data_IF_962883050125
#
_entry.id   IF_962883050125
#
_cell.length_a   1.000
_cell.length_b   1.000
_cell.length_c   1.000
_cell.angle_alpha   90.00
_cell.angle_beta   90.00
_cell.angle_gamma   90.00
#
_symmetry.space_group_name_H-M   'P 1'
#
loop_
_entity.id
_entity.type
_entity.pdbx_description
1 polymer ?
#
# COMPACT_ATOMS: atom_id res chain seq x y z
N UNK A 1 -12.92 -12.18 -3.59
CA UNK A 1 -12.01 -12.10 -4.68
C UNK A 1 -12.43 -11.01 -5.35
N UNK A 2 -11.72 -9.87 -5.66
CA UNK A 2 -11.93 -8.52 -6.52
C UNK A 2 -11.04 -8.57 -7.94
N UNK A 3 -11.29 -7.99 -8.91
CA UNK A 3 -10.63 -7.33 -10.39
C UNK A 3 -11.07 -5.77 -10.52
N UNK A 4 -9.90 -5.20 -10.11
CA UNK A 4 -9.79 -3.72 -10.23
C UNK A 4 -9.06 -3.18 -10.70
N UNK A 5 -9.52 -2.56 -12.32
CA UNK A 5 -8.63 -2.02 -13.42
C UNK A 5 -9.10 -0.21 -13.75
N UNK A 6 -8.17 0.57 -13.87
CA UNK A 6 -8.31 1.87 -14.25
C UNK A 6 -7.22 2.02 -15.33
N UNK A 7 -7.77 2.63 -16.50
CA UNK A 7 -6.67 3.17 -17.40
C UNK A 7 -5.27 3.27 -16.52
N UNK A 8 -4.26 2.76 -17.68
CA UNK A 8 -2.96 3.60 -17.08
C UNK A 8 -2.58 4.64 -16.96
N UNK A 9 -3.32 6.27 -17.75
CA UNK A 9 -3.33 7.16 -17.39
C UNK A 9 -4.23 8.19 -16.35
N UNK A 10 -4.17 7.19 -15.96
CA UNK A 10 -5.46 7.42 -14.71
C UNK A 10 -4.81 7.66 -13.11
N UNK A 11 -4.19 9.51 -13.24
CA UNK A 11 -3.59 9.62 -12.00
C UNK A 11 -4.46 8.91 -10.53
N UNK A 12 -3.96 9.01 -9.57
CA UNK A 12 -4.01 8.40 -8.13
C UNK A 12 -5.15 7.85 -8.25
N UNK A 13 -5.52 6.56 -8.78
CA UNK A 13 -6.13 5.62 -8.85
C UNK A 13 -5.79 4.16 -7.85
N UNK A 14 -5.58 4.64 -6.59
CA UNK A 14 -5.44 3.76 -5.85
C UNK A 14 -6.45 2.30 -5.84
N UNK A 15 -5.83 1.06 -5.93
CA UNK A 15 -6.63 0.11 -5.55
C UNK A 15 -7.08 -0.31 -4.02
N UNK A 16 -6.41 0.03 -3.17
CA UNK A 16 -7.30 -0.58 -2.06
C UNK A 16 -6.60 0.63 -0.84
N UNK A 17 -7.00 1.11 -0.22
CA UNK A 17 -6.13 2.25 0.84
C UNK A 17 -6.89 1.44 2.09
N UNK A 18 -6.04 1.11 2.44
CA UNK A 18 -6.13 0.69 4.49
C UNK A 18 -6.00 1.94 5.59
N UNK A 19 -6.74 2.31 6.44
CA UNK A 19 -6.53 2.70 7.60
C UNK A 19 -6.99 2.57 8.88
N UNK A 20 -6.70 2.97 9.74
CA UNK A 20 -7.48 2.67 11.12
C UNK A 20 -8.11 1.42 11.45
N UNK A 21 -7.18 0.31 10.40
CA UNK A 21 -7.68 -1.00 10.51
C UNK A 21 -7.65 -2.18 11.17
N UNK A 22 -7.60 -3.52 11.31
CA UNK A 22 -7.78 -4.53 12.26
C UNK A 22 -8.08 -5.34 11.32
N UNK A 23 -6.87 -6.82 11.47
CA UNK A 23 -7.36 -8.02 11.16
C UNK A 23 -7.72 -8.02 9.47
N UNK A 24 -7.35 -7.59 8.26
CA UNK A 24 -7.83 -7.46 7.37
C UNK A 24 -7.16 -8.42 6.27
N UNK A 25 -8.09 -9.42 5.75
CA UNK A 25 -7.31 -9.89 4.62
C UNK A 25 -7.57 -10.00 2.92
N UNK A 26 -6.46 -9.50 2.46
CA UNK A 26 -6.43 -9.34 0.56
C UNK A 26 -6.17 -11.02 0.10
N UNK A 27 -6.76 -11.02 -0.22
CA UNK A 27 -6.55 -12.69 -1.60
C UNK A 27 -6.80 -12.47 -3.09
N UNK A 28 -6.46 -13.64 -3.58
CA UNK A 28 -6.81 -14.11 -4.90
C UNK A 28 -7.80 -13.18 -5.54
N UNK A 29 -6.76 -11.70 -6.15
CA UNK A 29 -7.23 -10.87 -6.66
C UNK A 29 -6.48 -9.56 -7.08
N UNK A 30 -6.97 -9.10 -8.60
CA UNK A 30 -6.26 -8.52 -9.71
C UNK A 30 -6.54 -6.77 -8.93
N UNK A 31 -5.12 -6.30 -9.69
CA UNK A 31 -5.28 -4.91 -9.24
C UNK A 31 -4.65 -4.52 -10.25
N UNK A 32 -5.10 -3.63 -11.44
CA UNK A 32 -4.47 -3.22 -12.35
C UNK A 32 -4.86 -1.30 -12.06
N UNK A 33 -3.88 -0.75 -11.71
CA UNK A 33 -4.29 0.67 -11.67
C UNK A 33 -2.98 1.68 -11.78
N UNK A 34 -2.98 2.99 -11.76
CA UNK A 34 -1.79 3.85 -12.13
C UNK A 34 -0.98 4.02 -10.79
N UNK A 35 -1.62 3.98 -9.17
CA UNK A 35 -0.89 4.00 -8.29
C UNK A 35 -0.63 2.81 -7.66
N UNK A 36 -0.87 3.11 -6.06
CA UNK A 36 -0.73 1.84 -5.20
C UNK A 36 -1.90 0.47 -5.76
N UNK A 37 -1.43 0.15 -6.02
CA UNK A 37 -2.21 -1.65 -6.11
C UNK A 37 -2.60 -1.79 -4.23
N UNK A 38 -2.13 -1.47 -3.35
CA UNK A 38 -2.92 -1.04 -1.91
C UNK A 38 -1.85 -0.14 -1.20
N UNK A 39 -2.13 0.55 -0.50
CA UNK A 39 -1.76 1.55 0.17
C UNK A 39 -2.12 1.04 2.01
N UNK A 40 -1.15 1.02 2.77
CA UNK A 40 -1.57 0.55 4.05
C UNK A 40 -1.36 1.99 4.88
N UNK A 41 -1.93 2.42 5.41
CA UNK A 41 -1.78 4.05 6.40
C UNK A 41 -1.69 4.03 7.78
N UNK A 42 -1.95 4.46 8.43
CA UNK A 42 -2.23 4.75 9.73
C UNK A 42 -3.20 4.00 11.01
N UNK A 43 -2.53 3.34 11.82
CA UNK A 43 -3.20 2.92 12.97
C UNK A 43 -3.67 1.54 12.44
N UNK A 44 -2.99 0.81 11.48
CA UNK A 44 -3.74 -0.61 11.01
C UNK A 44 -2.84 -1.61 10.91
N UNK A 45 -3.53 -2.71 11.45
CA UNK A 45 -2.66 -3.90 12.09
C UNK A 45 -3.71 -5.29 11.67
N UNK A 46 -2.17 -6.45 11.48
CA UNK A 46 -2.86 -7.41 11.08
C UNK A 46 -3.52 -7.59 9.72
N UNK A 47 -2.26 -7.21 8.76
CA UNK A 47 -2.58 -7.06 7.18
C UNK A 47 -1.96 -7.99 6.60
N UNK A 48 -2.73 -8.95 6.25
CA UNK A 48 -2.31 -10.22 5.43
C UNK A 48 -2.78 -10.28 3.78
N UNK A 49 -1.96 -9.99 3.20
CA UNK A 49 -1.95 -9.90 1.38
C UNK A 49 -1.34 -10.77 0.65
N UNK A 50 -1.98 -11.68 0.18
CA UNK A 50 -1.37 -13.05 -0.41
C UNK A 50 -2.13 -13.26 -1.75
N UNK A 51 -1.13 -13.83 -2.74
CA UNK A 51 -2.17 -14.55 -4.11
C UNK A 51 -2.51 -13.40 -4.78
N UNK A 52 -2.07 -11.82 -4.51
CA UNK A 52 -2.59 -10.84 -5.63
C UNK A 52 -1.56 -10.57 -6.99
N UNK A 53 -2.70 -10.23 -8.21
CA UNK A 53 -1.47 -9.83 -9.10
C UNK A 53 -1.96 -8.53 -9.13
N UNK A 54 -1.04 -7.64 -9.38
CA UNK A 54 -0.45 -6.05 -8.90
C UNK A 54 0.46 -5.45 -10.59
N UNK A 55 -0.62 -4.65 -11.11
CA UNK A 55 0.45 -3.46 -11.57
C UNK A 55 -0.50 -3.43 -13.21
N UNK A 56 0.17 -2.20 -13.47
CA UNK A 56 1.28 -1.54 -13.46
C UNK A 56 1.46 -0.48 -12.06
N UNK A 57 2.30 0.31 -11.99
CA UNK A 57 3.02 1.39 -11.29
C UNK A 57 3.55 1.01 -9.91
N UNK A 58 2.68 1.58 -8.27
CA UNK A 58 3.58 1.48 -7.42
C UNK A 58 3.08 0.42 -6.54
N UNK A 59 2.80 -0.48 -6.97
CA UNK A 59 2.61 -2.05 -5.64
C UNK A 59 2.00 -1.83 -4.79
N UNK A 60 2.47 -2.58 -3.28
CA UNK A 60 2.16 -2.75 -2.20
C UNK A 60 2.92 -1.77 -1.20
N UNK A 61 2.42 -0.49 -0.65
CA UNK A 61 2.81 0.13 -0.30
C UNK A 61 2.62 0.08 1.58
N UNK A 62 3.49 0.45 2.30
CA UNK A 62 3.03 0.92 4.12
C UNK A 62 3.65 2.23 3.75
N UNK A 63 2.65 3.31 4.02
CA UNK A 63 2.62 4.94 3.81
C UNK A 63 1.67 5.89 3.16
N UNK A 64 2.13 6.73 3.05
CA UNK A 64 3.02 7.59 3.55
C UNK A 64 2.68 7.91 5.03
N UNK A 65 3.59 7.16 6.28
CA UNK A 65 3.10 7.68 7.56
C UNK A 65 4.23 8.96 7.96
N UNK A 66 3.65 9.50 8.92
CA UNK A 66 4.29 10.50 10.42
C UNK A 66 4.51 11.82 9.55
N UNK A 67 3.40 12.23 8.84
CA UNK A 67 3.13 13.07 8.34
C UNK A 67 3.17 14.53 9.26
N UNK A 68 3.80 15.36 9.34
CA UNK A 68 3.89 16.82 10.37
C UNK A 68 4.61 16.03 11.70
N UNK A 69 4.80 15.12 11.81
CA UNK A 69 5.74 14.55 12.99
C UNK A 69 4.58 13.91 13.34
N UNK A 70 3.70 13.45 12.88
CA UNK A 70 2.48 12.59 13.75
C UNK A 70 3.15 11.36 14.14
N UNK A 71 2.93 10.57 15.52
CA UNK A 71 2.83 9.23 15.63
C UNK A 71 2.26 8.47 15.23
N UNK A 72 2.37 7.30 14.25
CA UNK A 72 1.24 6.54 13.23
C UNK A 72 2.14 5.37 13.69
N UNK A 73 1.18 4.49 12.97
CA UNK A 73 1.80 2.75 13.40
C UNK A 73 1.45 1.75 12.74
N UNK A 74 1.96 0.94 11.99
CA UNK A 74 1.75 0.07 10.67
C UNK A 74 2.23 -1.19 11.24
N UNK A 75 1.80 -2.17 12.05
CA UNK A 75 2.47 -3.25 12.63
C UNK A 75 1.30 -4.58 12.19
N UNK A 76 2.40 -5.88 12.07
CA UNK A 76 1.57 -7.30 11.85
C UNK A 76 1.45 -7.25 10.10
N UNK A 77 2.39 -6.81 9.22
CA UNK A 77 1.76 -6.59 7.77
C UNK A 77 2.60 -7.81 7.15
N UNK A 78 1.72 -8.88 6.19
CA UNK A 78 2.40 -10.19 6.36
C UNK A 78 2.08 -9.80 4.27
N UNK A 79 2.73 -9.69 3.61
CA UNK A 79 2.35 -10.25 2.02
C UNK A 79 3.15 -10.99 1.43
N UNK A 80 2.56 -12.17 0.89
CA UNK A 80 3.33 -13.33 0.61
C UNK A 80 2.35 -13.72 -0.74
N UNK A 81 3.49 -14.24 -2.11
CA UNK A 81 2.75 -14.88 -3.01
C UNK A 81 2.41 -14.33 -4.01
N UNK A 82 2.60 -12.83 -4.20
CA UNK A 82 2.09 -11.82 -5.02
C UNK A 82 2.87 -11.91 -5.97
N UNK A 83 2.06 -11.29 -7.31
CA UNK A 83 3.28 -11.24 -8.14
C UNK A 83 2.94 -9.60 -9.03
N UNK A 84 4.21 -9.54 -9.37
CA UNK A 84 4.33 -7.66 -9.67
C UNK A 84 4.83 -7.50 -11.19
N UNK A 85 3.79 -6.90 -11.86
CA UNK A 85 3.72 -6.62 -13.20
C UNK A 85 4.22 -5.33 -14.03
N UNK A 86 5.20 -4.73 -14.24
CA UNK A 86 5.47 -3.66 -14.85
C UNK A 86 5.04 -2.60 -13.83
N UNK A 87 5.62 -2.88 -12.32
CA UNK A 87 5.44 -1.69 -11.23
C UNK A 87 6.56 -0.93 -10.95
N UNK A 88 6.61 0.34 -10.91
CA UNK A 88 8.41 0.51 -10.40
C UNK A 88 8.34 -0.10 -9.06
N UNK A 89 7.66 -0.51 -8.05
CA UNK A 89 8.28 -1.07 -7.15
C UNK A 89 7.32 -2.31 -6.51
N UNK A 90 7.80 -3.42 -6.21
CA UNK A 90 7.12 -4.52 -5.58
C UNK A 90 6.21 -3.87 -4.31
N UNK A 91 7.25 -3.98 -3.23
CA UNK A 91 6.72 -3.59 -2.04
C UNK A 91 7.41 -2.31 -1.68
N UNK A 92 6.77 -1.72 -0.94
CA UNK A 92 8.24 -0.05 -0.22
C UNK A 92 7.25 0.34 0.67
N UNK A 93 7.63 0.95 1.83
CA UNK A 93 7.98 1.53 2.68
C UNK A 93 7.74 3.26 2.78
N UNK A 94 7.33 3.93 2.61
CA UNK A 94 7.14 5.15 2.92
C UNK A 94 6.48 6.09 4.35
N UNK A 95 7.87 6.94 4.34
CA UNK A 95 7.97 7.38 6.12
C UNK A 95 8.14 9.47 5.75
N UNK A 96 7.68 10.18 6.45
CA UNK A 96 7.84 11.37 5.84
C UNK A 96 9.10 11.59 7.10
N UNK A 97 10.03 12.50 6.46
CA UNK A 97 11.23 13.06 7.18
C UNK A 97 11.17 13.34 8.34
N UNK A 98 11.99 13.55 9.67
CA UNK A 98 12.11 13.81 10.77
C UNK A 98 11.82 15.33 10.76
N UNK A 99 11.78 16.30 11.65
CA UNK A 99 11.54 17.63 11.58
C UNK A 99 12.82 17.89 12.48
N UNK A 100 13.75 17.62 11.69
CA UNK A 100 15.28 17.97 12.55
C UNK A 100 14.97 19.98 13.20
N UNK A 101 14.51 20.08 13.88
CA UNK A 101 15.11 21.07 14.77
C UNK A 101 16.58 21.70 15.03
N UNK A 102 16.76 22.18 13.88
CA UNK A 102 18.03 22.83 13.76
C UNK A 102 17.93 23.81 15.36
N UNK A 103 19.51 23.54 16.21
CA UNK A 103 19.49 24.43 16.77
C UNK A 103 19.43 26.26 17.07
#
# INVERSE_FOLDING_TARGET
HLKITAPQESPNTNGIDISASNRLYIYDSFIGTDDDCVAINEFSSYINISRIMCGPEHGINIGSLGKDGAYETVEEVHVADCTFTGTMNGARIKTWKARIRKP
#
